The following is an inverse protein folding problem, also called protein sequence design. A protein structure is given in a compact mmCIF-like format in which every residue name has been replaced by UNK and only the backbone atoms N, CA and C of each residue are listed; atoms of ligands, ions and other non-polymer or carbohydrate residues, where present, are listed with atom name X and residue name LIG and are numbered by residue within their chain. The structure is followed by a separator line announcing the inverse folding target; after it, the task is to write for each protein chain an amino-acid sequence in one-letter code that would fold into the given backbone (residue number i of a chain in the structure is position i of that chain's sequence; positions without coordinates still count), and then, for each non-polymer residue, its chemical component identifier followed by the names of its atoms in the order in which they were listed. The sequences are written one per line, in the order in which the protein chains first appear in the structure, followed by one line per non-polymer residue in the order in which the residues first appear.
data_IF_779964333965
#
_entry.id   IF_779964333965
#
_cell.length_a   1.000
_cell.length_b   1.000
_cell.length_c   1.000
_cell.angle_alpha   90.00
_cell.angle_beta   90.00
_cell.angle_gamma   90.00
#
_symmetry.space_group_name_H-M   'P 1'
#
loop_
_entity.id
_entity.type
_entity.pdbx_description
1 polymer ?
#
# COMPACT_ATOMS: atom_id res chain seq x y z
N UNK A 1 -6.85 -0.68 -21.51
CA UNK A 1 -7.31 -0.95 -20.26
C UNK A 1 -8.80 -0.25 -19.21
N UNK A 2 -8.37 0.79 -19.42
CA UNK A 2 -9.72 1.71 -18.69
C UNK A 2 -11.37 1.36 -19.21
N UNK A 3 -11.25 0.93 -20.58
CA UNK A 3 -12.73 0.36 -20.88
C UNK A 3 -13.05 -0.66 -21.05
N UNK A 4 -12.13 -1.64 -21.06
CA UNK A 4 -13.05 -3.49 -21.16
C UNK A 4 -11.97 -4.25 -19.69
N UNK A 5 -11.23 -3.77 -19.10
CA UNK A 5 -10.78 -4.66 -18.00
C UNK A 5 -9.71 -5.43 -18.21
N UNK A 6 -8.83 -5.29 -19.14
CA UNK A 6 -8.26 -6.46 -19.80
C UNK A 6 -6.51 -5.78 -18.54
N UNK A 7 -6.22 -6.99 -18.35
CA UNK A 7 -4.68 -7.18 -17.54
C UNK A 7 -3.73 -6.29 -18.00
N UNK A 8 -2.98 -5.20 -17.63
CA UNK A 8 -1.74 -4.62 -17.81
C UNK A 8 -0.72 -5.16 -18.45
N UNK A 9 -0.46 -5.34 -19.63
CA UNK A 9 0.98 -6.19 -19.51
C UNK A 9 1.97 -4.72 -20.09
N UNK A 10 2.46 -4.20 -19.40
CA UNK A 10 3.46 -3.07 -19.70
C UNK A 10 4.94 -3.50 -19.50
N UNK A 11 5.07 -4.26 -18.17
CA UNK A 11 6.07 -5.53 -17.76
C UNK A 11 6.92 -6.05 -18.86
N UNK A 12 5.72 -7.04 -19.30
CA UNK A 12 5.82 -7.81 -20.55
C UNK A 12 6.80 -7.49 -21.99
N UNK A 13 6.13 -5.92 -22.30
CA UNK A 13 6.45 -5.59 -23.66
C UNK A 13 7.61 -4.84 -23.44
N UNK A 14 7.69 -4.36 -22.09
CA UNK A 14 9.41 -3.71 -21.71
C UNK A 14 10.13 -4.91 -21.51
N UNK A 15 9.68 -6.04 -21.44
CA UNK A 15 11.01 -7.26 -20.99
C UNK A 15 11.12 -7.91 -22.52
N UNK A 16 10.11 -7.64 -23.29
CA UNK A 16 10.52 -7.93 -24.87
C UNK A 16 11.02 -7.33 -25.99
N UNK A 17 11.40 -6.00 -25.62
CA UNK A 17 11.60 -5.10 -26.67
C UNK A 17 13.68 -4.55 -26.00
N UNK A 18 13.60 -5.19 -27.54
CA UNK A 18 15.19 -5.02 -27.45
C UNK A 18 16.05 -3.43 -26.60
N UNK A 19 15.38 -2.54 -27.22
CA UNK A 19 15.95 -1.07 -27.01
C UNK A 19 15.91 -0.98 -25.66
N UNK A 20 15.08 -2.00 -24.30
CA UNK A 20 15.19 -1.64 -22.98
C UNK A 20 16.75 -2.66 -22.47
N UNK A 21 16.67 -3.61 -22.78
CA UNK A 21 18.09 -4.89 -22.78
C UNK A 21 17.67 -5.03 -21.25
N UNK A 22 16.62 -5.58 -20.97
CA UNK A 22 15.86 -5.35 -19.38
C UNK A 22 15.63 -7.08 -19.46
N UNK A 23 16.20 -7.86 -18.26
CA UNK A 23 16.02 -8.74 -17.89
C UNK A 23 14.73 -8.97 -16.77
N UNK A 24 13.26 -9.71 -17.38
CA UNK A 24 11.91 -9.48 -16.79
C UNK A 24 12.51 -10.22 -14.68
N UNK A 25 13.10 -11.14 -14.58
CA UNK A 25 13.45 -11.22 -13.25
C UNK A 25 13.86 -10.00 -12.39
N UNK A 26 15.04 -9.29 -13.27
CA UNK A 26 15.42 -8.33 -12.49
C UNK A 26 14.35 -6.85 -12.40
N UNK A 27 13.40 -6.84 -13.09
CA UNK A 27 12.59 -5.70 -13.52
C UNK A 27 11.41 -6.44 -12.40
N UNK A 28 10.92 -7.32 -12.10
CA UNK A 28 10.39 -7.72 -11.20
C UNK A 28 10.60 -7.94 -9.38
N UNK A 29 11.89 -8.02 -9.24
CA UNK A 29 12.66 -7.51 -7.57
C UNK A 29 12.45 -6.09 -7.88
N UNK A 30 12.92 -5.35 -8.84
CA UNK A 30 12.97 -3.64 -8.58
C UNK A 30 11.31 -3.03 -8.30
N UNK A 31 10.10 -3.69 -8.72
CA UNK A 31 9.13 -3.74 -8.62
C UNK A 31 8.42 -4.33 -7.72
N UNK A 32 9.07 -4.33 -6.47
CA UNK A 32 8.21 -4.92 -5.16
C UNK A 32 7.73 -3.55 -4.49
N UNK A 33 6.16 -3.55 -4.24
CA UNK A 33 5.34 -2.23 -4.31
C UNK A 33 5.68 -1.64 -2.56
N UNK A 34 6.27 -2.93 -1.75
CA UNK A 34 6.93 -2.27 -0.27
C UNK A 34 8.15 -1.41 -0.64
N UNK A 35 8.76 -1.32 -1.83
CA UNK A 35 9.83 -0.43 -1.82
C UNK A 35 9.31 1.07 -2.23
N UNK A 36 8.12 1.45 -2.83
CA UNK A 36 7.47 2.42 -2.80
C UNK A 36 6.20 2.94 -1.77
N UNK A 37 6.49 2.49 -0.86
CA UNK A 37 5.42 2.98 0.18
C UNK A 37 6.19 4.19 1.02
N UNK A 38 7.29 4.17 0.60
CA UNK A 38 8.28 5.84 1.92
C UNK A 38 8.54 5.23 2.78
N UNK A 39 7.51 6.34 4.18
CA UNK A 39 7.67 6.08 5.16
C UNK A 39 6.48 5.89 5.76
N UNK A 40 5.30 5.05 5.10
CA UNK A 40 3.70 5.45 5.37
C UNK A 40 3.57 4.17 6.49
N UNK A 41 4.40 3.55 6.73
CA UNK A 41 4.19 2.30 7.42
C UNK A 41 4.48 2.80 9.00
N UNK A 42 6.11 3.64 9.34
CA UNK A 42 6.28 4.44 10.13
C UNK A 42 5.17 5.92 10.51
N UNK A 43 4.68 6.62 10.27
CA UNK A 43 4.24 7.43 9.64
C UNK A 43 2.73 7.27 10.70
N UNK A 44 2.00 5.62 10.14
CA UNK A 44 1.07 5.56 11.10
C UNK A 44 1.03 4.90 11.84
N UNK A 45 1.95 4.41 12.60
CA UNK A 45 2.35 3.63 13.95
C UNK A 45 2.67 4.38 14.62
N UNK A 46 3.57 5.94 14.08
CA UNK A 46 3.64 6.79 15.21
C UNK A 46 2.39 8.10 14.89
N UNK A 47 1.79 8.25 14.11
CA UNK A 47 0.25 8.63 14.25
C UNK A 47 -0.51 8.71 15.32
N UNK A 48 -0.54 6.52 15.35
CA UNK A 48 -1.77 6.16 16.10
C UNK A 48 -0.85 6.60 17.13
N UNK A 49 0.09 6.19 17.85
CA UNK A 49 0.96 6.16 18.67
C UNK A 49 0.98 7.19 20.08
N UNK A 50 1.37 8.36 18.84
CA UNK A 50 1.68 9.52 19.38
C UNK A 50 0.46 10.60 19.55
N UNK A 51 -0.52 10.42 18.50
CA UNK A 51 -1.95 11.68 18.60
C UNK A 51 -3.45 10.58 19.00
N UNK A 52 -3.29 9.43 18.46
CA UNK A 52 -4.36 8.76 18.46
C UNK A 52 -4.67 8.39 19.96
N UNK A 53 -3.65 7.16 20.48
CA UNK A 53 -3.73 6.67 21.76
C UNK A 53 -4.25 7.93 22.80
N UNK A 54 -3.09 8.88 22.97
CA UNK A 54 -3.24 9.77 24.01
C UNK A 54 -4.86 9.91 24.03
N UNK A 55 -5.84 10.72 23.17
CA UNK A 55 -6.61 10.71 23.24
C UNK A 55 -7.97 9.85 23.48
N UNK A 56 -7.77 8.86 22.95
CA UNK A 56 -8.29 7.80 23.28
C UNK A 56 -8.28 7.44 24.83
N UNK A 57 -7.07 7.07 25.40
CA UNK A 57 -6.77 7.25 27.20
C UNK A 57 -7.60 7.83 27.88
N UNK A 58 -7.85 9.59 27.15
CA UNK A 58 -8.24 10.59 28.02
C UNK A 58 -9.65 10.34 28.11
N UNK A 59 -10.26 9.90 26.91
CA UNK A 59 -11.59 9.75 26.81
C UNK A 59 -12.49 8.27 26.95
N UNK A 60 -11.33 6.92 27.27
CA UNK A 60 -11.89 5.77 27.95
C UNK A 60 -12.85 4.97 28.96
N UNK A 61 -13.76 6.33 29.17
CA UNK A 61 -14.84 6.14 30.09
C UNK A 61 -15.81 5.37 29.57
N UNK A 62 -15.94 5.44 28.00
CA UNK A 62 -16.92 4.69 27.27
C UNK A 62 -16.43 3.46 26.76
N UNK A 63 -16.68 2.39 27.01
CA UNK A 63 -16.46 1.24 26.42
C UNK A 63 -17.44 0.99 25.18
N UNK A 64 -16.77 1.36 23.95
CA UNK A 64 -18.34 1.55 22.75
C UNK A 64 -18.41 0.42 21.97
N UNK A 65 -18.83 -0.67 23.10
CA UNK A 65 -18.96 -1.75 22.15
C UNK A 65 -20.26 -1.24 21.77
N UNK A 66 -20.33 -0.75 20.13
CA UNK A 66 -21.63 -0.53 19.21
C UNK A 66 -21.52 -2.13 18.41
N UNK A 67 -22.84 -2.48 18.69
CA UNK A 67 -23.22 -3.73 18.15
C UNK A 67 -24.24 -2.82 17.43
N UNK A 68 -23.49 -2.95 15.90
CA UNK A 68 -23.72 -2.32 14.51
C UNK A 68 -25.50 -3.66 14.59
N UNK A 69 -26.73 -3.42 14.60
CA UNK A 69 -28.12 -3.75 14.39
C UNK A 69 -27.95 -3.49 12.71
N UNK A 70 -27.74 -4.63 11.66
CA UNK A 70 -27.97 -4.27 10.45
C UNK A 70 -29.21 -5.16 10.46
#
# INVERSE_FOLDING_TARGET
VKEKGKENDLIERIAKDEAFGLDIFKLNQVLDAKNYIGRSKEQVEEFIKWHVEPILENNYKTNLNIELKV
#
